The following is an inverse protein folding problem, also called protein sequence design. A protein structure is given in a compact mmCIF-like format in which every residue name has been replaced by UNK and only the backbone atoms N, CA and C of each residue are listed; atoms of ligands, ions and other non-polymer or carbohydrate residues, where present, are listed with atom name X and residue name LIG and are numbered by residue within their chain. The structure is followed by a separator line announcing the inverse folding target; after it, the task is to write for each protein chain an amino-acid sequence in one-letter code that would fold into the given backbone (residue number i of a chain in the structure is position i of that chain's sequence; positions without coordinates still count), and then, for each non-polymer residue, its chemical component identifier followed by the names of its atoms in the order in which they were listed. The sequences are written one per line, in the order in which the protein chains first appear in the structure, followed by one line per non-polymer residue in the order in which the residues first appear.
data_IF_164868621054
#
_entry.id   IF_164868621054
#
_cell.length_a   1.000
_cell.length_b   1.000
_cell.length_c   1.000
_cell.angle_alpha   90.00
_cell.angle_beta   90.00
_cell.angle_gamma   90.00
#
_symmetry.space_group_name_H-M   'P 1'
#
loop_
_entity.id
_entity.type
_entity.pdbx_description
1 polymer ?
#
# COMPACT_ATOMS: atom_id res chain seq x y z
N UNK A 1 1.28 0.28 -16.32
CA UNK A 1 1.34 1.30 -14.80
C UNK A 1 0.60 0.51 -13.99
N UNK A 2 1.05 0.44 -12.60
CA UNK A 2 0.59 0.13 -11.54
C UNK A 2 0.26 1.69 -10.74
N UNK A 3 -0.64 1.71 -9.54
CA UNK A 3 -0.92 2.41 -9.15
C UNK A 3 -0.84 1.37 -7.26
N UNK A 4 -0.13 1.59 -6.47
CA UNK A 4 -0.45 1.11 -5.23
C UNK A 4 -0.67 2.00 -4.22
N UNK A 5 -2.02 2.35 -3.59
CA UNK A 5 -2.66 2.99 -2.79
C UNK A 5 -1.96 2.21 -0.94
N UNK A 6 -1.99 3.26 -0.33
CA UNK A 6 -2.15 3.01 1.28
C UNK A 6 -2.83 3.39 2.04
N UNK A 7 -4.16 3.01 2.70
CA UNK A 7 -5.03 3.84 3.68
C UNK A 7 -5.83 2.96 4.25
N UNK A 8 -5.20 3.25 5.13
CA UNK A 8 -5.71 2.71 6.43
C UNK A 8 -7.38 2.24 6.69
N UNK A 9 -7.84 3.14 6.56
CA UNK A 9 -9.38 3.67 6.84
C UNK A 9 -10.18 2.86 5.28
N UNK A 10 -9.02 3.20 3.69
CA UNK A 10 -9.72 2.96 2.68
C UNK A 10 -10.92 3.60 2.11
N UNK A 11 -11.28 5.28 3.24
CA UNK A 11 -12.09 6.20 2.76
C UNK A 11 -11.56 7.47 2.25
N UNK A 12 -10.49 7.66 2.05
CA UNK A 12 -9.74 8.58 1.96
C UNK A 12 -9.67 9.67 0.56
N UNK A 13 -10.72 10.87 0.61
CA UNK A 13 -11.12 11.03 -0.51
C UNK A 13 -9.88 11.71 -1.68
N UNK A 14 -9.12 12.08 -1.33
CA UNK A 14 -8.15 12.29 -2.22
C UNK A 14 -7.08 10.92 -2.54
N UNK A 15 -7.24 9.94 -2.38
CA UNK A 15 -7.05 8.99 -2.72
C UNK A 15 -8.08 8.29 -3.54
N UNK A 16 -9.35 8.40 -3.68
CA UNK A 16 -10.10 7.93 -5.02
C UNK A 16 -10.41 8.30 -5.66
N UNK A 17 -9.56 10.08 -5.84
CA UNK A 17 -9.81 10.65 -7.07
C UNK A 17 -8.43 10.32 -7.96
N UNK A 18 -7.67 9.88 -7.01
CA UNK A 18 -6.02 9.45 -7.85
C UNK A 18 -6.71 7.65 -8.61
N UNK A 19 -7.27 7.13 -7.59
CA UNK A 19 -7.76 6.12 -8.46
C UNK A 19 -8.76 5.93 -9.34
N UNK A 20 -9.82 6.94 -8.97
CA UNK A 20 -10.42 7.30 -10.71
C UNK A 20 -9.62 7.71 -11.72
N UNK A 21 -8.67 8.29 -12.24
CA UNK A 21 -7.92 8.84 -12.66
C UNK A 21 -6.71 7.49 -13.29
N UNK A 22 -6.15 6.54 -12.07
CA UNK A 22 -5.70 5.73 -12.50
C UNK A 22 -6.23 4.61 -13.66
N UNK A 23 -8.12 4.44 -13.22
CA UNK A 23 -8.84 3.73 -13.94
C UNK A 23 -8.81 4.13 -15.32
N UNK A 24 -9.11 5.39 -15.40
CA UNK A 24 -9.04 6.32 -16.61
C UNK A 24 -8.21 5.91 -17.97
N UNK A 25 -6.89 5.95 -17.14
CA UNK A 25 -5.66 5.92 -17.44
C UNK A 25 -5.21 4.16 -17.83
N UNK A 26 -6.19 3.44 -17.95
CA UNK A 26 -5.94 1.61 -17.84
C UNK A 26 -5.18 0.98 -16.77
N UNK A 27 -4.57 1.86 -15.94
CA UNK A 27 -3.60 1.38 -14.96
C UNK A 27 -3.94 0.32 -13.93
N UNK A 28 -3.05 -1.06 -13.60
CA UNK A 28 -3.78 -1.88 -12.45
C UNK A 28 -3.62 -0.86 -11.17
N UNK A 29 -4.69 -1.16 -10.71
CA UNK A 29 -4.58 -0.77 -8.86
C UNK A 29 -4.55 -1.56 -7.81
N UNK A 30 -3.64 -1.16 -6.90
CA UNK A 30 -3.55 -2.02 -5.87
C UNK A 30 -3.75 -1.35 -4.30
N UNK A 31 -4.76 -1.84 -3.40
CA UNK A 31 -4.84 -1.23 -1.75
C UNK A 31 -4.38 -1.87 -1.01
N UNK A 32 -3.48 -1.95 -0.66
CA UNK A 32 -3.60 -1.98 1.21
C UNK A 32 -4.42 -1.44 2.07
N UNK A 33 -4.72 -2.10 3.22
CA UNK A 33 -5.83 -1.34 3.71
C UNK A 33 -6.47 -2.16 4.67
N UNK A 34 -7.14 -1.39 6.41
CA UNK A 34 -7.82 -2.62 7.41
C UNK A 34 -9.04 -2.78 7.47
N UNK A 35 -9.74 -2.10 5.91
CA UNK A 35 -11.33 -2.41 5.38
C UNK A 35 -11.45 -2.52 4.05
N UNK A 36 -11.72 -4.11 4.19
CA UNK A 36 -12.19 -4.75 3.30
C UNK A 36 -13.22 -4.21 2.40
N UNK A 37 -14.38 -3.52 3.07
CA UNK A 37 -15.51 -3.30 2.82
C UNK A 37 -15.89 -1.71 2.34
N UNK A 38 -14.60 -0.97 2.57
CA UNK A 38 -13.97 0.24 2.17
C UNK A 38 -14.32 0.75 0.93
N UNK A 39 -14.39 2.28 0.19
CA UNK A 39 -14.52 2.56 -0.44
C UNK A 39 -13.71 1.81 -1.76
N UNK A 40 -12.01 2.13 -1.84
CA UNK A 40 -10.66 2.16 -2.51
C UNK A 40 -10.80 0.26 -2.85
N UNK A 41 -10.81 -0.03 -1.44
CA UNK A 41 -10.97 -1.92 -1.40
C UNK A 41 -11.95 -2.22 -2.47
N UNK A 42 -13.45 -2.07 -2.62
CA UNK A 42 -14.31 -2.56 -3.68
C UNK A 42 -13.97 -1.67 -4.87
N UNK A 43 -13.61 -0.65 -4.68
CA UNK A 43 -12.82 0.09 -6.37
C UNK A 43 -11.88 -0.47 -7.26
N UNK A 44 -10.54 -0.83 -6.14
CA UNK A 44 -9.46 -1.49 -6.51
C UNK A 44 -9.56 -2.61 -7.56
N UNK A 45 -8.33 -3.38 -8.50
CA UNK A 45 -8.74 -4.33 -8.84
C UNK A 45 -7.88 -5.31 -8.14
N UNK A 46 -7.41 -4.58 -6.88
CA UNK A 46 -6.61 -5.97 -6.25
C UNK A 46 -6.77 -5.21 -4.42
N UNK A 47 -7.43 -5.87 -3.28
CA UNK A 47 -7.44 -5.25 -2.33
C UNK A 47 -6.41 -6.43 -1.59
N UNK A 48 -5.05 -6.18 -0.18
CA UNK A 48 -4.72 -6.62 0.64
C UNK A 48 -5.11 -6.07 1.85
N UNK A 49 -5.83 -6.97 2.57
CA UNK A 49 -6.59 -6.51 4.00
C UNK A 49 -4.81 -6.07 4.63
N UNK A 50 -4.82 -5.84 5.71
CA UNK A 50 -3.98 -5.94 7.01
C UNK A 50 -4.73 -5.68 7.76
N UNK A 51 -3.83 -6.41 9.22
CA UNK A 51 -4.93 -6.54 10.67
C UNK A 51 -4.45 -5.64 11.22
N UNK A 52 -4.98 -4.70 11.11
CA UNK A 52 -4.62 -3.18 12.09
C UNK A 52 -5.62 -2.71 12.11
N UNK A 53 -5.89 -1.53 13.29
CA UNK A 53 -7.06 -0.26 13.57
C UNK A 53 -6.55 0.82 12.34
N UNK A 54 -7.85 0.84 11.83
CA UNK A 54 -7.33 2.49 11.57
C UNK A 54 -8.05 3.41 12.74
N UNK A 55 -7.42 4.84 11.84
CA UNK A 55 -7.61 5.76 12.81
C UNK A 55 -9.17 6.25 13.57
N UNK A 56 -10.24 5.26 12.67
CA UNK A 56 -11.84 5.96 12.93
C UNK A 56 -12.11 4.12 13.11
N UNK A 57 -11.60 3.61 13.53
CA UNK A 57 -11.93 1.92 14.21
C UNK A 57 -12.21 2.49 15.55
N UNK A 58 -13.38 1.64 16.19
CA UNK A 58 -13.78 1.47 17.63
C UNK A 58 -13.47 0.07 17.78
N UNK A 59 -12.78 -0.19 18.74
CA UNK A 59 -12.12 -0.66 19.91
C UNK A 59 -10.51 -1.11 19.19
N UNK A 60 -9.75 -1.16 20.47
CA UNK A 60 -8.04 -0.84 20.01
C UNK A 60 -7.10 -2.45 20.17
N UNK A 61 -6.80 -2.50 19.25
CA UNK A 61 -5.97 -3.88 18.81
C UNK A 61 -4.82 -3.44 18.69
N UNK A 62 -4.13 -2.02 19.37
CA UNK A 62 -2.51 -2.09 19.82
C UNK A 62 -2.77 -0.54 20.50
N UNK A 63 -1.84 -0.92 21.39
CA UNK A 63 -1.45 0.31 22.40
C UNK A 63 -0.90 1.78 21.53
N UNK A 64 -0.41 1.27 20.10
CA UNK A 64 -0.14 2.36 19.48
C UNK A 64 -1.14 3.23 18.61
N UNK A 65 -0.93 4.43 18.86
CA UNK A 65 -2.04 5.95 18.57
C UNK A 65 -2.50 5.76 16.99
N UNK A 66 -3.69 5.83 17.11
CA UNK A 66 -3.98 6.04 15.33
C UNK A 66 -4.13 5.17 14.70
N UNK A 67 -3.31 5.25 13.73
CA UNK A 67 -3.23 3.97 12.49
C UNK A 67 -1.81 4.08 12.78
N UNK A 68 -0.87 3.90 13.46
CA UNK A 68 0.45 3.58 13.47
C UNK A 68 0.41 2.36 13.02
N UNK A 69 -0.29 1.33 13.95
CA UNK A 69 0.43 -0.35 13.93
C UNK A 69 0.23 -0.32 12.24
N UNK A 70 -0.89 0.27 11.39
CA UNK A 70 -1.53 0.06 10.11
C UNK A 70 -0.07 0.65 8.97
N UNK A 71 0.58 1.55 9.56
CA UNK A 71 1.78 2.43 8.67
C UNK A 71 2.53 1.56 9.20
N UNK A 72 3.06 1.04 9.92
CA UNK A 72 4.52 0.30 10.61
C UNK A 72 4.48 -1.51 9.81
N UNK A 73 3.00 -2.09 9.60
CA UNK A 73 2.62 -3.23 8.70
C UNK A 73 2.93 -2.70 7.36
N UNK A 74 2.43 -2.16 7.28
CA UNK A 74 2.16 -1.47 5.68
C UNK A 74 3.99 -1.49 5.29
N UNK A 75 4.87 -0.33 6.02
CA UNK A 75 6.42 -0.78 5.77
C UNK A 75 6.98 -1.62 5.59
N UNK A 76 7.04 -2.98 7.10
CA UNK A 76 7.37 -3.87 6.80
C UNK A 76 6.65 -4.84 5.77
N UNK A 77 5.36 -4.81 5.21
CA UNK A 77 4.91 -5.98 4.05
C UNK A 77 5.71 -4.99 2.81
N UNK A 78 5.55 -3.74 2.88
CA UNK A 78 6.01 -3.54 1.38
C UNK A 78 7.98 -3.82 1.32
N UNK A 79 8.57 -3.21 2.15
CA UNK A 79 9.76 -4.73 2.28
C UNK A 79 9.74 -6.12 1.84
N UNK A 80 8.86 -6.74 2.49
CA UNK A 80 8.71 -7.94 2.15
C UNK A 80 8.64 -7.86 1.05
N UNK A 81 7.45 -7.62 0.55
CA UNK A 81 7.42 -7.43 -1.40
C UNK A 81 8.18 -7.17 -1.73
N UNK A 82 9.34 -6.34 -1.73
CA UNK A 82 10.02 -5.87 -2.82
C UNK A 82 11.11 -6.59 -2.72
N UNK A 83 11.90 -7.40 -1.66
CA UNK A 83 12.89 -8.38 -1.37
C UNK A 83 12.04 -9.44 -2.21
N UNK A 84 10.97 -9.94 -2.22
CA UNK A 84 10.58 -10.65 -3.18
C UNK A 84 10.55 -10.66 -4.49
N UNK A 85 10.31 -9.83 -5.06
CA UNK A 85 10.00 -9.61 -6.21
C UNK A 85 11.85 -9.14 -6.66
N UNK A 86 12.64 -8.61 -6.34
CA UNK A 86 14.03 -8.49 -6.20
C UNK A 86 14.38 -10.13 -6.68
N UNK A 87 14.16 -10.90 -5.61
CA UNK A 87 14.77 -12.41 -5.73
C UNK A 87 14.05 -13.63 -7.29
N UNK A 88 12.64 -12.68 -6.98
CA UNK A 88 11.92 -13.39 -8.62
C UNK A 88 12.46 -13.30 -9.77
N UNK A 89 12.91 -11.68 -9.93
CA UNK A 89 13.08 -10.85 -10.96
C UNK A 89 15.11 -11.57 -11.11
N UNK A 90 15.64 -12.00 -10.20
CA UNK A 90 16.81 -12.52 -10.61
C UNK A 90 17.75 -11.50 -10.07
N UNK A 91 17.11 -9.77 -9.02
CA UNK A 91 18.48 -8.58 -9.23
C UNK A 91 19.12 -9.10 -8.54
N UNK A 92 20.74 -8.45 -8.77
CA UNK A 92 21.63 -8.46 -7.67
C UNK A 92 21.45 -7.24 -7.18
N UNK A 93 22.32 -6.93 -5.95
CA UNK A 93 22.80 -5.66 -5.44
C UNK A 93 23.53 -4.55 -6.32
N UNK A 94 24.27 -4.93 -7.05
CA UNK A 94 24.82 -3.89 -7.88
C UNK A 94 23.77 -3.42 -8.76
N UNK A 95 22.77 -4.39 -9.76
CA UNK A 95 21.90 -4.12 -10.48
C UNK A 95 21.16 -2.73 -9.69
N UNK A 96 20.68 -2.75 -8.30
CA UNK A 96 19.96 -1.92 -7.45
C UNK A 96 20.34 -0.73 -7.55
N UNK A 97 21.76 -0.71 -7.31
CA UNK A 97 22.84 0.36 -6.78
C UNK A 97 22.81 1.04 -8.13
N UNK A 98 23.32 0.53 -9.00
CA UNK A 98 23.26 1.30 -10.19
C UNK A 98 22.27 2.06 -10.99
N UNK A 99 21.19 1.60 -10.27
CA UNK A 99 19.55 2.40 -10.72
C UNK A 99 19.03 3.12 -9.64
N UNK A 100 20.04 3.58 -8.59
CA UNK A 100 19.81 4.58 -7.81
C UNK A 100 19.85 5.59 -7.95
N UNK A 101 19.37 6.93 -7.39
CA UNK A 101 19.63 7.93 -7.80
C UNK A 101 20.48 8.58 -7.31
N UNK A 102 21.57 9.23 -8.62
CA UNK A 102 23.18 9.71 -7.87
C UNK A 102 22.82 11.30 -7.31
N UNK A 103 21.60 11.73 -7.17
CA UNK A 103 21.54 13.18 -6.23
C UNK A 103 22.24 13.31 -4.76
N UNK A 104 22.83 12.03 -4.77
CA UNK A 104 23.50 12.13 -3.05
C UNK A 104 25.23 12.99 -3.59
#
# INVERSE_FOLDING_TARGET
DLLLIGSGSGETKTLRVYMEKAKQLGMKTVVFTCNRESALAREAKFSCVIRAQSKFQDGRISVQPMGSLFEQQLLLLTDCITLELARRMNIDFEQLKNRHSNLE
#
